data_IF_768094679423
#
_entry.id   IF_768094679423
#
_cell.length_a   1.000
_cell.length_b   1.000
_cell.length_c   1.000
_cell.angle_alpha   90.00
_cell.angle_beta   90.00
_cell.angle_gamma   90.00
#
_symmetry.space_group_name_H-M   'P 1'
#
loop_
_entity.id
_entity.type
_entity.pdbx_description
1 polymer ?
#
# COMPACT_ATOMS: atom_id res chain seq x y z
N UNK A 1 -11.03 -3.42 14.97
CA UNK A 1 -9.80 -3.21 14.18
C UNK A 1 -9.41 -4.40 12.84
N UNK A 2 -9.47 -3.37 11.79
CA UNK A 2 -9.30 -4.49 10.52
C UNK A 2 -8.42 -5.09 10.36
N UNK A 3 -8.09 -6.13 9.36
CA UNK A 3 -7.56 -7.38 9.23
C UNK A 3 -5.89 -6.88 8.91
N UNK A 4 -5.71 -5.97 8.06
CA UNK A 4 -4.56 -4.95 7.96
C UNK A 4 -4.21 -4.29 8.89
N UNK A 5 -4.74 -3.67 9.87
CA UNK A 5 -4.34 -3.33 11.28
C UNK A 5 -3.85 -4.39 12.19
N UNK A 6 -4.44 -5.28 12.18
CA UNK A 6 -3.88 -7.00 12.85
C UNK A 6 -3.02 -7.09 12.25
N UNK A 7 -2.44 -7.44 11.14
CA UNK A 7 -1.58 -7.56 10.42
C UNK A 7 -0.20 -6.63 10.58
N UNK A 8 -0.10 -5.32 10.61
CA UNK A 8 0.19 -4.14 10.86
C UNK A 8 1.29 -4.44 12.20
N UNK A 9 0.32 -4.82 13.00
CA UNK A 9 0.62 -4.95 14.40
C UNK A 9 1.74 -5.85 14.41
N UNK A 10 1.45 -7.30 14.07
CA UNK A 10 2.18 -8.13 14.13
C UNK A 10 3.45 -8.07 13.00
N UNK A 11 3.33 -7.38 12.15
CA UNK A 11 4.70 -6.71 12.09
C UNK A 11 5.14 -5.57 12.79
N UNK A 12 4.63 -5.06 13.03
CA UNK A 12 5.66 -4.24 14.23
C UNK A 12 6.21 -4.92 15.03
N UNK A 13 5.74 -6.08 15.81
CA UNK A 13 6.53 -7.16 16.52
C UNK A 13 7.29 -8.12 16.36
N UNK A 14 7.46 -8.59 14.75
CA UNK A 14 7.98 -9.05 13.60
C UNK A 14 9.33 -7.91 13.48
N UNK A 15 9.41 -6.65 13.61
CA UNK A 15 10.16 -5.93 13.20
C UNK A 15 11.37 -5.81 14.43
N UNK A 16 10.99 -5.92 15.97
CA UNK A 16 11.60 -5.87 17.00
C UNK A 16 12.89 -7.12 17.32
N UNK A 17 12.10 -8.66 16.45
CA UNK A 17 13.34 -9.39 16.24
C UNK A 17 14.16 -9.59 15.38
N UNK A 18 14.36 -8.42 14.56
CA UNK A 18 15.38 -8.85 13.08
C UNK A 18 15.64 -7.37 12.84
N UNK A 19 16.97 -7.09 12.53
CA UNK A 19 17.71 -6.31 11.93
C UNK A 19 16.93 -6.48 10.20
N UNK A 20 16.35 -5.32 9.99
CA UNK A 20 16.28 -5.24 8.36
C UNK A 20 15.00 -6.08 8.05
N UNK A 21 13.78 -6.03 9.19
CA UNK A 21 12.57 -6.43 8.46
C UNK A 21 11.82 -6.47 7.14
N UNK A 22 11.77 -5.73 6.37
CA UNK A 22 11.78 -5.40 4.82
C UNK A 22 12.48 -6.34 4.13
N UNK A 23 13.41 -7.07 4.41
CA UNK A 23 14.31 -8.39 3.59
C UNK A 23 13.57 -9.72 3.82
N UNK A 24 12.47 -9.42 4.77
CA UNK A 24 12.24 -10.68 5.60
C UNK A 24 10.27 -10.99 5.06
N UNK A 25 9.90 -9.68 4.33
CA UNK A 25 8.73 -9.74 3.87
C UNK A 25 7.28 -10.77 3.35
N UNK A 26 8.31 -11.63 2.57
CA UNK A 26 7.84 -12.21 2.04
C UNK A 26 7.73 -13.66 3.56
N UNK A 27 8.90 -13.76 4.15
CA UNK A 27 8.46 -14.61 4.58
C UNK A 27 7.47 -14.86 5.89
N UNK A 28 7.15 -13.31 6.61
CA UNK A 28 5.88 -12.33 7.00
C UNK A 28 5.08 -13.08 6.84
N UNK A 29 4.43 -12.70 5.12
CA UNK A 29 3.29 -12.86 5.41
C UNK A 29 2.46 -13.95 4.62
N UNK A 30 3.85 -15.34 3.86
CA UNK A 30 3.44 -16.61 4.13
C UNK A 30 3.17 -16.90 5.33
N UNK A 31 3.44 -16.67 6.70
CA UNK A 31 3.11 -16.87 8.00
C UNK A 31 1.87 -16.30 8.13
N UNK A 32 1.16 -14.57 8.09
CA UNK A 32 0.09 -14.49 8.21
C UNK A 32 -0.92 -14.47 6.80
N UNK A 33 -1.15 -15.32 5.45
CA UNK A 33 -1.57 -16.13 4.97
C UNK A 33 -2.07 -17.51 5.72
N UNK A 34 -1.33 -18.07 6.04
CA UNK A 34 -1.45 -19.47 7.07
C UNK A 34 -1.97 -19.06 7.75
N UNK A 35 -1.80 -18.48 8.87
CA UNK A 35 -2.58 -18.11 9.84
C UNK A 35 -4.24 -17.62 9.90
N UNK A 36 -4.48 -16.78 8.50
CA UNK A 36 -5.81 -16.11 8.38
C UNK A 36 -6.32 -17.62 7.42
N UNK A 37 -6.09 -18.21 6.88
CA UNK A 37 -6.71 -18.95 5.78
C UNK A 37 -7.24 -20.40 7.14
N UNK A 38 -6.22 -20.94 7.93
CA UNK A 38 -6.63 -21.30 9.01
C UNK A 38 -7.63 -21.52 9.51
N UNK A 39 -7.69 -20.20 10.68
CA UNK A 39 -8.75 -19.35 11.31
C UNK A 39 -10.17 -19.29 10.20
N UNK A 40 -10.44 -18.75 8.81
CA UNK A 40 -10.98 -18.75 8.38
C UNK A 40 -11.85 -19.89 7.16
N UNK A 41 -11.00 -20.52 6.76
CA UNK A 41 -11.71 -21.68 6.73
C UNK A 41 -12.50 -22.61 7.52
N UNK A 42 -12.26 -22.59 8.77
CA UNK A 42 -12.63 -23.07 10.20
C UNK A 42 -14.22 -22.25 10.53
N UNK A 43 -14.07 -20.96 10.71
CA UNK A 43 -15.14 -20.18 10.71
C UNK A 43 -16.20 -20.61 9.58
N UNK A 44 -15.71 -20.83 8.56
CA UNK A 44 -16.24 -21.04 7.23
C UNK A 44 -17.34 -22.50 7.31
N UNK A 45 -16.86 -23.50 7.55
CA UNK A 45 -16.90 -24.87 8.13
C UNK A 45 -17.73 -24.57 9.00
N UNK A 46 -17.26 -24.06 10.19
CA UNK A 46 -18.72 -23.66 10.95
C UNK A 46 -19.99 -23.49 10.70
N UNK A 47 -19.93 -22.18 9.31
CA UNK A 47 -21.13 -22.44 8.90
C UNK A 47 -21.65 -22.55 7.50
N UNK A 48 -21.68 -24.05 7.93
CA UNK A 48 -22.11 -25.44 6.70
C UNK A 48 -21.39 -24.81 5.20
N UNK A 49 -20.22 -24.08 5.41
CA UNK A 49 -19.80 -24.12 4.03
C UNK A 49 -18.94 -25.07 3.51
N UNK A 50 -18.65 -25.47 2.11
CA UNK A 50 -17.84 -26.65 1.87
C UNK A 50 -16.35 -26.58 2.06
N UNK A 51 -15.57 -27.05 2.10
CA UNK A 51 -14.50 -27.06 2.18
C UNK A 51 -13.75 -25.86 0.62
N UNK A 52 -14.15 -26.94 0.01
CA UNK A 52 -13.61 -25.93 -1.17
C UNK A 52 -14.44 -24.35 -1.24
N UNK A 53 -15.26 -24.11 -0.98
CA UNK A 53 -16.31 -22.65 -0.78
C UNK A 53 -15.72 -21.97 0.43
N UNK A 54 -15.04 -22.73 1.46
CA UNK A 54 -14.42 -22.16 2.87
C UNK A 54 -13.02 -21.90 2.11
N UNK A 55 -12.54 -22.17 1.13
CA UNK A 55 -11.12 -22.06 0.84
C UNK A 55 -10.98 -20.75 -0.12
N UNK A 56 -11.98 -21.01 -0.93
CA UNK A 56 -12.11 -19.71 -1.91
C UNK A 56 -12.16 -18.30 -1.37
N UNK A 57 -13.36 -18.57 -0.63
CA UNK A 57 -14.03 -17.45 0.54
C UNK A 57 -12.52 -16.39 1.40
N UNK A 58 -11.91 -17.89 2.13
CA UNK A 58 -10.44 -17.22 2.70
C UNK A 58 -9.79 -16.84 2.23
N UNK A 59 -8.91 -17.40 0.76
CA UNK A 59 -8.25 -16.94 -0.20
C UNK A 59 -8.71 -15.37 -0.58
N UNK A 60 -10.19 -14.64 -1.24
CA UNK A 60 -10.40 -13.67 -1.42
C UNK A 60 -10.41 -12.76 -0.22
N UNK A 61 -10.68 -12.95 0.76
CA UNK A 61 -10.97 -11.70 1.94
C UNK A 61 -9.28 -11.85 2.37
N UNK A 62 -8.11 -12.66 2.40
CA UNK A 62 -6.95 -12.48 2.66
C UNK A 62 -6.25 -11.33 0.95
N UNK A 63 -6.43 -11.43 0.09
CA UNK A 63 -5.92 -10.81 -1.14
C UNK A 63 -6.27 -9.18 -0.77
N UNK A 64 -7.67 -8.79 -0.10
CA UNK A 64 -8.16 -7.35 -0.33
C UNK A 64 -7.05 -7.02 0.50
N UNK A 65 -7.11 -7.49 2.03
CA UNK A 65 -6.45 -7.18 3.37
C UNK A 65 -5.24 -7.09 3.29
N UNK A 66 -4.35 -7.82 2.51
CA UNK A 66 -3.19 -8.02 2.29
C UNK A 66 -2.46 -6.44 1.74
N UNK A 67 -2.61 -6.10 0.13
CA UNK A 67 -2.68 -4.84 -0.29
C UNK A 67 -2.98 -3.72 0.46
N UNK A 68 -3.40 -3.70 1.53
CA UNK A 68 -4.28 -2.64 2.71
C UNK A 68 -2.71 -2.76 3.58
N UNK A 69 -2.52 -3.91 4.32
CA UNK A 69 -1.47 -3.85 4.94
C UNK A 69 -0.40 -3.84 4.59
N UNK A 70 0.01 -4.24 3.16
CA UNK A 70 1.10 -3.81 2.56
C UNK A 70 1.29 -2.07 2.47
N UNK A 71 0.55 -1.50 1.69
CA UNK A 71 0.44 -0.30 2.31
C UNK A 71 1.19 0.58 3.30
N UNK A 72 0.00 0.37 4.37
CA UNK A 72 0.72 0.57 5.66
C UNK A 72 1.92 0.00 5.89
N UNK A 73 2.11 -0.90 5.97
CA UNK A 73 3.95 -1.57 6.42
C UNK A 73 4.57 -1.05 5.72
N UNK A 74 4.83 0.03 4.48
CA UNK A 74 5.64 0.14 3.61
C UNK A 74 5.48 1.90 4.10
N UNK A 75 4.49 2.27 4.43
CA UNK A 75 4.15 3.55 5.20
C UNK A 75 5.18 3.88 6.37
N UNK A 76 4.94 2.62 7.22
CA UNK A 76 5.75 2.28 8.70
C UNK A 76 7.05 2.60 8.33
N UNK A 77 7.71 2.06 7.10
CA UNK A 77 9.02 1.86 6.88
C UNK A 77 9.37 2.70 6.66
N UNK A 78 8.70 3.58 5.48
CA UNK A 78 8.98 4.99 5.43
C UNK A 78 9.48 6.20 6.43
N UNK A 79 8.80 5.78 7.79
CA UNK A 79 8.21 7.15 8.40
C UNK A 79 9.68 7.64 8.68
N UNK A 80 10.57 7.19 9.24
CA UNK A 80 11.59 6.99 10.03
C UNK A 80 12.57 8.05 9.09
N UNK A 81 12.70 7.49 8.19
CA UNK A 81 13.34 8.07 7.00
C UNK A 81 13.10 9.08 6.14
N UNK A 82 11.73 9.27 6.06
CA UNK A 82 10.80 10.91 6.20
C UNK A 82 11.48 11.63 7.27
N UNK A 83 10.94 11.02 8.18
CA UNK A 83 11.27 12.09 9.39
C UNK A 83 12.66 12.88 9.36
N UNK A 84 13.71 12.21 9.33
CA UNK A 84 14.88 12.22 9.18
C UNK A 84 15.20 13.05 7.99
N UNK A 85 14.82 13.38 7.16
CA UNK A 85 15.13 13.80 5.91
C UNK A 85 13.98 14.69 5.80
N UNK A 86 13.11 15.50 6.31
CA UNK A 86 12.36 16.20 6.34
C UNK A 86 11.47 16.34 5.25
N UNK A 87 11.19 14.55 5.24
CA UNK A 87 10.21 14.39 3.77
C UNK A 87 8.57 14.09 4.54
N UNK A 88 7.41 14.92 3.81
CA UNK A 88 6.33 14.42 3.92
C UNK A 88 5.72 13.75 2.97
N UNK A 89 4.82 13.07 3.86
CA UNK A 89 4.08 11.63 2.95
C UNK A 89 2.34 12.14 2.85
N UNK A 90 1.56 11.75 1.62
CA UNK A 90 0.46 12.00 1.82
C UNK A 90 0.00 10.95 0.77
N UNK A 91 -1.29 10.55 0.39
CA UNK A 91 -2.26 9.82 -0.62
C UNK A 91 -3.14 10.44 -1.39
N UNK A 92 -3.40 9.42 -2.59
CA UNK A 92 -4.43 10.15 -3.48
C UNK A 92 -5.93 10.04 -2.72
N UNK A 93 -6.15 9.31 -2.24
CA UNK A 93 -7.51 9.86 -1.12
C UNK A 93 -7.53 10.68 -0.26
N UNK A 94 -6.49 11.27 0.11
CA UNK A 94 -6.29 12.67 1.05
C UNK A 94 -6.67 13.61 -0.43
N UNK A 95 -5.65 13.53 -1.29
CA UNK A 95 -5.51 14.68 -1.82
C UNK A 95 -6.83 14.60 -3.23
N UNK A 96 -8.21 13.53 -3.14
CA UNK A 96 -9.38 13.70 -4.11
C UNK A 96 -10.30 14.10 -3.00
N UNK A 97 -9.88 14.37 -1.59
CA UNK A 97 -10.63 15.12 -0.89
C UNK A 97 -11.91 16.38 -1.38
N UNK A 98 -12.91 16.46 -0.94
CA UNK A 98 -12.99 17.64 -1.42
C UNK A 98 -13.07 19.05 -0.29
N UNK A 99 -12.66 18.98 0.68
CA UNK A 99 -11.83 19.92 1.79
C UNK A 99 -10.49 19.56 2.02
N UNK A 100 -9.71 20.28 1.18
CA UNK A 100 -7.89 19.86 1.39
C UNK A 100 -7.25 21.23 1.74
N UNK A 101 -6.04 21.03 2.94
CA UNK A 101 -5.51 22.48 3.33
C UNK A 101 -4.79 23.04 1.95
N UNK A 102 -4.46 24.40 2.56
CA UNK A 102 -3.30 25.05 1.33
C UNK A 102 -2.06 24.51 1.33
N UNK A 103 -1.31 23.42 1.82
CA UNK A 103 -0.46 22.89 1.74
C UNK A 103 -0.46 21.74 0.26
N UNK A 104 -1.77 20.19 0.92
CA UNK A 104 -1.92 19.51 0.14
C UNK A 104 -2.60 20.30 -1.33
N UNK A 105 -3.37 20.88 -1.33
CA UNK A 105 -3.87 21.97 -2.31
C UNK A 105 -2.80 21.98 -3.48
N UNK A 106 -1.48 22.72 -3.08
CA UNK A 106 -0.25 22.90 -4.10
C UNK A 106 0.39 21.50 -4.23
N UNK A 107 -0.08 20.64 -3.16
CA UNK A 107 0.15 19.20 -3.52
C UNK A 107 -0.11 18.36 -4.38
N UNK A 108 -1.30 18.87 -4.81
CA UNK A 108 -2.32 18.79 -5.62
C UNK A 108 -2.14 19.01 -7.41
N UNK A 109 -2.16 20.31 -7.14
CA UNK A 109 -1.72 20.96 -8.31
C UNK A 109 -0.38 20.45 -8.98
N UNK A 110 0.49 20.22 -8.04
CA UNK A 110 1.84 19.89 -8.43
C UNK A 110 1.86 18.51 -9.18
N UNK A 111 0.92 17.59 -9.10
CA UNK A 111 0.97 16.08 -9.56
C UNK A 111 -0.02 16.23 -10.67
N UNK A 112 -0.83 16.94 -11.01
CA UNK A 112 -2.02 17.41 -11.85
C UNK A 112 -1.31 16.78 -13.76
N UNK A 113 -1.79 16.06 -13.83
CA UNK A 113 -1.48 15.97 -15.92
C UNK A 113 -2.12 16.47 -16.47
N UNK A 114 -2.14 17.03 -17.40
CA UNK A 114 -2.82 17.72 -17.94
C UNK A 114 -2.65 17.00 -19.75
N UNK A 115 -4.27 16.56 -19.78
CA UNK A 115 -3.78 16.26 -21.37
C UNK A 115 -5.15 16.58 -22.03
N UNK A 116 -5.23 16.86 -22.95
CA UNK A 116 -6.24 16.96 -24.12
C UNK A 116 -7.56 18.34 -23.25
N UNK A 117 -7.55 19.23 -22.56
CA UNK A 117 -8.49 19.89 -21.72
C UNK A 117 -8.30 18.94 -20.63
N UNK A 118 -8.40 17.85 -19.77
CA UNK A 118 -8.54 17.22 -18.86
C UNK A 118 -7.36 17.15 -18.18
N UNK A 119 -7.53 17.16 -17.20
CA UNK A 119 -7.03 17.26 -15.60
C UNK A 119 -7.13 15.97 -14.58
N UNK A 120 -5.64 15.38 -14.71
CA UNK A 120 -5.47 13.92 -14.15
C UNK A 120 -4.64 13.80 -12.87
N UNK A 121 -5.26 12.84 -11.83
CA UNK A 121 -4.48 12.88 -10.55
C UNK A 121 -4.19 11.42 -10.83
N UNK A 122 -2.59 11.56 -10.96
CA UNK A 122 -1.89 9.97 -11.34
C UNK A 122 -2.60 8.98 -9.94
N UNK A 123 -2.79 7.57 -9.84
CA UNK A 123 -2.74 6.81 -8.75
C UNK A 123 -1.43 6.57 -8.36
N UNK A 124 -1.99 6.89 -7.12
CA UNK A 124 -0.50 6.90 -6.09
C UNK A 124 -0.47 6.38 -4.17
N UNK A 125 -0.45 5.37 -4.19
CA UNK A 125 -1.01 4.77 -2.92
C UNK A 125 -0.21 5.76 -1.89
N UNK A 126 1.58 5.98 -2.01
CA UNK A 126 2.12 6.68 -1.73
C UNK A 126 2.38 7.86 -1.90
N UNK A 127 2.47 9.29 -1.62
CA UNK A 127 3.42 10.30 -2.58
C UNK A 127 4.40 10.72 -1.44
N UNK A 128 5.52 11.28 -1.65
CA UNK A 128 6.82 12.14 -0.76
C UNK A 128 6.71 13.31 -1.52
N UNK A 129 6.37 14.01 -0.63
CA UNK A 129 7.21 15.35 -0.81
C UNK A 129 7.84 16.30 -0.38
N UNK A 130 8.58 17.45 -0.31
CA UNK A 130 8.83 18.26 0.31
C UNK A 130 8.62 19.84 0.24
N UNK A 131 8.32 20.54 1.51
CA UNK A 131 8.18 22.01 1.56
C UNK A 131 8.97 22.73 1.27
N UNK A 132 9.67 23.72 1.02
CA UNK A 132 10.42 24.76 0.84
C UNK A 132 9.79 26.25 0.77
N UNK A 133 9.75 26.96 1.77
CA UNK A 133 8.81 28.00 2.03
C UNK A 133 7.29 27.74 1.54
N UNK A 134 6.98 28.62 0.12
CA UNK A 134 6.37 28.56 -0.86
C UNK A 134 5.99 27.40 -1.96
N UNK A 135 7.05 26.64 -2.40
CA UNK A 135 6.78 25.55 -2.91
C UNK A 135 7.50 24.50 -2.95
N UNK A 136 5.90 23.39 -3.35
CA UNK A 136 6.04 22.00 -3.25
C UNK A 136 7.03 21.15 -3.95
N UNK A 137 7.99 20.36 -3.68
CA UNK A 137 8.59 19.50 -4.57
C UNK A 137 8.67 17.95 -3.99
N UNK A 138 7.49 17.96 -5.10
CA UNK A 138 6.70 16.13 -5.34
C UNK A 138 8.24 15.23 -5.26
N UNK A 139 8.98 14.25 -4.87
CA UNK A 139 10.03 12.94 -4.45
C UNK A 139 10.21 11.99 -5.39
N UNK A 140 8.78 11.40 -5.31
CA UNK A 140 7.93 10.19 -5.44
C UNK A 140 6.69 9.98 -5.44
N UNK A 141 6.30 9.20 -6.74
CA UNK A 141 5.26 8.51 -6.32
C UNK A 141 5.07 7.25 -6.28
N UNK A 142 4.69 6.56 -5.41
CA UNK A 142 4.84 4.97 -5.22
C UNK A 142 3.62 4.88 -5.63
N UNK A 143 3.45 3.20 -6.26
CA UNK A 143 2.27 2.41 -6.34
C UNK A 143 2.78 0.97 -5.53
N UNK A 144 2.10 0.64 -4.54
CA UNK A 144 2.39 -0.65 -3.60
C UNK A 144 1.43 -1.42 -4.17
N UNK A 145 2.10 -2.46 -4.53
CA UNK A 145 1.24 -3.91 -5.42
C UNK A 145 1.60 -4.87 -4.60
N UNK A 146 0.58 -6.07 -3.85
CA UNK A 146 1.08 -7.29 -3.43
C UNK A 146 1.12 -8.32 -4.52
N UNK A 147 1.12 -8.03 -5.71
CA UNK A 147 1.70 -9.19 -6.68
C UNK A 147 1.77 -8.63 -8.11
N UNK A 148 3.07 -8.89 -8.82
CA UNK A 148 2.55 -8.61 -10.10
C UNK A 148 2.03 -10.01 -10.97
N UNK A 149 0.81 -9.98 -10.86
CA UNK A 149 -0.27 -10.65 -12.01
C UNK A 149 0.40 -9.30 -13.30
N UNK A 150 -0.30 -10.23 -14.86
CA UNK A 150 0.04 -10.00 -16.32
C UNK A 150 -0.49 -8.79 -16.38
N UNK A 151 -0.90 -7.72 -15.24
CA UNK A 151 -1.62 -6.13 -15.39
C UNK A 151 -0.77 -5.57 -15.70
N UNK A 152 0.70 -5.68 -15.88
CA UNK A 152 2.17 -4.39 -16.83
C UNK A 152 1.13 -4.14 -17.96
N UNK A 153 0.53 -4.30 -18.83
CA UNK A 153 0.41 -3.77 -19.66
C UNK A 153 -0.61 -2.54 -20.10
N UNK A 154 -1.45 -2.24 -18.91
CA UNK A 154 -1.83 -1.18 -18.56
C UNK A 154 -1.26 0.63 -17.76
N UNK A 155 -0.65 -0.53 -16.53
CA UNK A 155 0.09 0.36 -15.92
C UNK A 155 1.70 0.86 -16.20
N UNK A 156 1.81 0.62 -16.85
CA UNK A 156 2.97 0.40 -17.80
C UNK A 156 3.16 2.08 -18.60
N UNK A 157 2.07 2.77 -19.32
CA UNK A 157 1.38 3.62 -19.51
C UNK A 157 2.08 5.13 -19.16
N UNK A 158 2.19 5.41 -17.71
CA UNK A 158 2.56 6.36 -17.29
C UNK A 158 4.06 6.85 -16.89
N UNK A 159 4.89 6.55 -17.28
CA UNK A 159 6.46 6.87 -16.88
C UNK A 159 6.60 7.91 -17.34
N UNK A 160 6.27 9.08 -16.27
CA UNK A 160 6.39 10.25 -16.09
C UNK A 160 6.70 10.30 -14.15
N UNK A 161 8.00 9.73 -13.90
CA UNK A 161 8.43 10.14 -12.49
C UNK A 161 8.05 9.16 -11.60
N UNK A 162 6.80 8.23 -12.03
CA UNK A 162 6.77 6.91 -10.80
C UNK A 162 7.84 5.50 -11.01
N UNK A 163 8.16 5.65 -9.26
CA UNK A 163 8.87 4.34 -8.55
C UNK A 163 7.58 2.95 -8.56
N UNK A 164 7.42 2.12 -8.88
CA UNK A 164 6.26 1.32 -8.53
C UNK A 164 7.30 0.43 -7.76
N UNK A 165 7.06 0.45 -6.27
CA UNK A 165 7.90 -0.66 -5.47
C UNK A 165 6.87 -2.15 -5.57
N UNK A 166 7.14 -2.70 -5.58
CA UNK A 166 6.46 -4.32 -6.10
C UNK A 166 7.00 -5.27 -5.30
N UNK A 167 6.15 -6.01 -4.44
CA UNK A 167 6.74 -6.84 -3.64
C UNK A 167 6.26 -8.27 -4.37
N UNK A 168 6.92 -8.91 -4.64
CA UNK A 168 6.26 -10.27 -5.58
C UNK A 168 6.11 -11.76 -4.40
N UNK A 169 4.99 -11.97 -4.03
CA UNK A 169 4.67 -12.86 -3.14
C UNK A 169 4.24 -14.03 -4.03
N UNK A 170 4.91 -14.33 -4.87
CA UNK A 170 4.42 -15.70 -5.64
C UNK A 170 5.38 -16.82 -5.05
N UNK A 171 4.48 -17.76 -4.76
CA UNK A 171 4.67 -18.91 -4.67
C UNK A 171 3.17 -19.40 -3.80
#
# INVERSE_FOLDING_TARGET
MSLADIILERFKDFMRERPEPYKFLQVFYAQEKERFLNSKISDYIKQNKSKEEASILARQGFVSAVGRALEKIIELLLKDFCIKNNVKMTNDKTLRAKCINGELDKVKRALLVHFGGYSVLPDGDIILYQTNKDNIKILAILSVKNSFRERFTKDALLEIKASAIACNFSH
#
